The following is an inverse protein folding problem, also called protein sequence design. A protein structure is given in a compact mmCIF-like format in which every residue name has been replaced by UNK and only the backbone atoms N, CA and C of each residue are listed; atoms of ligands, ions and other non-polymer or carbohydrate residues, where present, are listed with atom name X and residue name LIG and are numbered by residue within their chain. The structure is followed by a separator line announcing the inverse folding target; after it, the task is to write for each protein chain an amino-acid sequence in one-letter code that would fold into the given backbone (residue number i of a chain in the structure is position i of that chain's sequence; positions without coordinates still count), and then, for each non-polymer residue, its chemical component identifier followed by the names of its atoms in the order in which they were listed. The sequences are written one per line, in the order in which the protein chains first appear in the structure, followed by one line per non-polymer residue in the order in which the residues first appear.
data_IF_746667503584
#
_entry.id   IF_746667503584
#
_cell.length_a   1.000
_cell.length_b   1.000
_cell.length_c   1.000
_cell.angle_alpha   90.00
_cell.angle_beta   90.00
_cell.angle_gamma   90.00
#
_symmetry.space_group_name_H-M   'P 1'
#
loop_
_entity.id
_entity.type
_entity.pdbx_description
1 polymer ?
#
# COMPACT_ATOMS: atom_id res chain seq x y z
N UNK A 1 14.62 -5.55 0.09
CA UNK A 1 14.41 -5.59 1.29
C UNK A 1 15.15 -6.61 2.38
N UNK A 2 16.18 -6.26 3.12
CA UNK A 2 16.50 -6.89 4.56
C UNK A 2 15.10 -7.57 5.39
N UNK A 3 15.17 -8.89 5.72
CA UNK A 3 14.47 -9.91 6.20
C UNK A 3 14.75 -10.16 7.91
N UNK A 4 15.64 -9.65 8.33
CA UNK A 4 16.42 -9.67 9.55
C UNK A 4 15.54 -9.39 10.99
N UNK A 5 15.19 -8.29 10.89
CA UNK A 5 14.14 -8.08 12.52
C UNK A 5 12.40 -7.91 11.97
N UNK A 6 11.96 -7.86 13.04
CA UNK A 6 10.42 -8.16 12.78
C UNK A 6 10.32 -6.41 12.30
N UNK A 7 10.49 -5.54 12.29
CA UNK A 7 10.20 -4.02 11.55
C UNK A 7 10.77 -4.24 10.50
N UNK A 8 11.47 -5.15 9.70
CA UNK A 8 12.05 -5.44 8.30
C UNK A 8 11.45 -5.72 7.89
N UNK A 9 10.79 -7.17 8.18
CA UNK A 9 9.59 -8.06 7.58
C UNK A 9 8.53 -7.10 7.68
N UNK A 10 7.66 -6.42 9.04
CA UNK A 10 6.87 -5.73 8.55
C UNK A 10 6.76 -4.47 7.62
N UNK A 11 8.03 -3.95 7.22
CA UNK A 11 8.42 -2.78 6.39
C UNK A 11 7.94 -3.41 4.45
N UNK A 12 8.41 -4.77 4.67
CA UNK A 12 8.95 -5.41 3.54
C UNK A 12 7.24 -5.92 2.92
N UNK A 13 6.27 -6.36 4.21
CA UNK A 13 4.99 -6.51 3.90
C UNK A 13 4.25 -5.13 3.29
N UNK A 14 4.84 -3.76 4.16
CA UNK A 14 3.87 -2.51 3.93
C UNK A 14 4.20 -2.51 2.20
N UNK A 15 5.38 -2.34 1.96
CA UNK A 15 5.85 -2.10 0.79
C UNK A 15 4.75 -2.83 -0.13
N UNK A 16 4.64 -4.80 0.13
CA UNK A 16 4.25 -5.46 -0.86
C UNK A 16 2.47 -4.78 -1.16
N UNK A 17 2.03 -4.81 0.25
CA UNK A 17 0.60 -3.96 0.38
C UNK A 17 0.36 -2.85 -0.40
N UNK A 18 1.19 -1.89 -0.20
CA UNK A 18 1.37 -0.96 -1.23
C UNK A 18 1.10 -1.24 -2.70
N UNK A 19 1.90 -2.11 -3.37
CA UNK A 19 2.18 -2.64 -4.60
C UNK A 19 0.72 -3.73 -4.92
N UNK A 20 -0.15 -4.70 -3.86
CA UNK A 20 -1.14 -5.10 -4.28
C UNK A 20 -2.55 -4.26 -4.11
N UNK A 21 -2.70 -2.88 -3.63
CA UNK A 21 -3.87 -2.16 -3.44
C UNK A 21 -3.23 -0.67 -3.88
N UNK A 22 -2.28 -0.02 -4.09
CA UNK A 22 -1.97 1.64 -4.28
C UNK A 22 -3.09 2.52 -2.74
N UNK A 23 -2.78 1.45 -1.66
CA UNK A 23 -4.17 2.29 -0.61
C UNK A 23 -3.19 3.37 0.32
N UNK A 24 -3.92 4.40 0.43
CA UNK A 24 -3.04 5.62 0.87
C UNK A 24 -2.10 5.04 1.85
N UNK A 25 -1.14 6.06 2.25
CA UNK A 25 -0.07 6.02 3.60
C UNK A 25 -0.94 5.47 4.85
N UNK A 26 -2.00 6.89 5.34
CA UNK A 26 -2.64 7.25 6.22
C UNK A 26 -3.86 5.94 6.61
N UNK A 27 -4.62 5.61 5.17
CA UNK A 27 -5.19 4.23 5.42
C UNK A 27 -4.53 2.96 6.10
N UNK A 28 -2.96 2.96 5.01
CA UNK A 28 -2.40 1.79 5.32
C UNK A 28 -1.78 1.48 6.75
N UNK A 29 -1.41 2.89 7.04
CA UNK A 29 -0.96 2.85 8.75
C UNK A 29 -1.76 2.71 9.87
N UNK A 30 -3.32 2.38 9.36
CA UNK A 30 -4.35 2.52 10.65
C UNK A 30 -5.00 1.29 10.33
N UNK A 31 -5.11 0.12 9.38
CA UNK A 31 -5.57 -0.73 9.31
C UNK A 31 -5.42 -1.39 10.21
N UNK A 32 -6.20 -2.61 10.64
CA UNK A 32 -5.93 -3.88 11.57
C UNK A 32 -6.26 -5.23 10.81
N UNK A 33 -6.17 -6.31 11.48
CA UNK A 33 -6.10 -7.55 11.12
C UNK A 33 -7.04 -7.81 10.45
N UNK A 34 -8.73 -7.08 11.37
CA UNK A 34 -10.02 -7.32 10.79
C UNK A 34 -10.38 -6.94 9.51
N UNK A 35 -9.65 -6.05 8.58
CA UNK A 35 -9.98 -4.83 7.91
C UNK A 35 -9.47 -5.88 6.57
N UNK A 36 -8.37 -7.06 6.81
CA UNK A 36 -7.59 -7.69 5.94
C UNK A 36 -8.41 -9.38 5.48
N UNK A 37 -9.25 -9.30 4.52
CA UNK A 37 -9.59 -10.68 4.06
C UNK A 37 -8.23 -11.61 2.88
N UNK A 38 -7.67 -12.08 3.03
CA UNK A 38 -6.54 -12.83 2.32
C UNK A 38 -7.58 -14.44 1.69
N UNK A 39 -8.59 -14.65 1.98
CA UNK A 39 -9.43 -15.75 0.72
C UNK A 39 -10.13 -14.55 -0.15
N UNK A 40 -10.35 -13.64 -0.20
CA UNK A 40 -11.31 -12.40 -1.14
C UNK A 40 -10.12 -11.53 -1.86
N UNK A 41 -8.23 -12.26 -1.13
CA UNK A 41 -7.70 -11.06 -2.05
C UNK A 41 -7.98 -9.55 -1.56
N UNK A 42 -8.62 -9.24 -0.36
CA UNK A 42 -9.25 -7.86 -0.41
C UNK A 42 -8.55 -7.10 1.12
N UNK A 43 -8.56 -5.63 0.77
CA UNK A 43 -8.77 -5.03 2.05
C UNK A 43 -10.15 -4.25 2.23
N UNK A 44 -10.64 -4.41 3.21
CA UNK A 44 -11.93 -3.45 4.16
C UNK A 44 -11.16 -2.18 4.35
N UNK A 45 -11.87 -0.81 3.86
CA UNK A 45 -11.28 0.20 4.60
C UNK A 45 -12.62 0.97 5.12
N UNK A 46 -13.05 0.36 6.55
CA UNK A 46 -14.01 0.99 7.46
C UNK A 46 -13.47 2.64 7.39
N UNK A 47 -14.66 3.35 6.94
CA UNK A 47 -14.22 4.96 7.23
C UNK A 47 -14.39 5.40 8.80
N UNK A 48 -15.00 4.33 9.79
CA UNK A 48 -15.24 4.94 10.90
C UNK A 48 -13.52 4.70 12.01
N UNK A 49 -12.88 3.31 11.09
CA UNK A 49 -12.05 3.13 11.83
C UNK A 49 -10.63 2.97 11.20
N UNK A 50 -10.75 3.20 10.16
CA UNK A 50 -9.55 3.35 8.81
C UNK A 50 -9.61 5.08 8.50
N UNK A 51 -8.50 5.11 8.26
CA UNK A 51 -8.29 7.08 7.79
C UNK A 51 -7.91 6.90 6.20
N UNK A 52 -9.22 6.92 6.14
CA UNK A 52 -9.73 6.91 4.33
C UNK A 52 -9.42 8.58 3.82
N UNK A 53 -9.42 9.10 2.71
CA UNK A 53 -9.68 10.24 2.08
C UNK A 53 -11.40 10.71 1.98
N UNK A 54 -11.44 11.44 2.68
CA UNK A 54 -13.28 12.31 2.80
C UNK A 54 -13.88 11.27 3.59
N UNK A 55 -13.75 10.69 4.48
CA UNK A 55 -14.08 9.57 5.07
C UNK A 55 -15.23 8.43 4.39
N UNK A 56 -14.50 8.12 3.05
CA UNK A 56 -15.34 7.43 2.32
C UNK A 56 -15.21 5.53 2.60
N UNK A 57 -15.80 4.73 2.82
CA UNK A 57 -16.09 3.74 3.04
C UNK A 57 -15.15 3.21 1.79
N UNK A 58 -14.55 1.80 1.70
CA UNK A 58 -13.28 1.29 0.13
C UNK A 58 -13.23 -0.19 0.59
N UNK A 59 -13.63 -0.58 -0.57
CA UNK A 59 -13.40 -1.88 -0.49
C UNK A 59 -12.25 -2.10 -1.72
N UNK A 60 -11.01 -2.50 -1.25
CA UNK A 60 -10.14 -2.75 -2.56
C UNK A 60 -9.54 -3.86 -2.56
N UNK A 61 -9.49 -4.38 -3.68
CA UNK A 61 -9.04 -5.82 -3.82
C UNK A 61 -7.41 -5.69 -4.74
N UNK A 62 -6.69 -6.95 -3.82
CA UNK A 62 -5.54 -7.13 -4.52
C UNK A 62 -5.26 -6.84 -6.02
N UNK A 63 -4.15 -6.05 -6.74
CA UNK A 63 -4.55 -5.72 -8.11
C UNK A 63 -3.46 -6.98 -8.98
N UNK A 64 -4.01 -7.24 -9.98
CA UNK A 64 -2.98 -8.90 -10.61
C UNK A 64 -1.20 -7.91 -10.84
N UNK A 65 -0.64 -7.65 -9.51
CA UNK A 65 1.04 -7.58 -9.99
C UNK A 65 1.34 -8.48 -9.87
N UNK A 66 2.92 -8.86 -9.66
CA UNK A 66 3.35 -10.52 -9.37
C UNK A 66 3.40 -10.69 -8.15
N UNK A 67 3.31 -12.11 -8.17
CA UNK A 67 2.79 -12.67 -6.78
C UNK A 67 3.56 -12.84 -5.50
N UNK A 68 4.77 -12.25 -5.88
CA UNK A 68 6.14 -12.32 -4.69
C UNK A 68 5.27 -10.97 -3.49
N UNK A 69 4.19 -10.60 -4.15
CA UNK A 69 3.92 -9.34 -3.52
C UNK A 69 2.74 -9.87 -2.42
N UNK A 70 2.06 -10.70 -2.85
CA UNK A 70 0.51 -11.59 -2.46
C UNK A 70 1.24 -12.32 -1.42
N UNK A 71 2.61 -12.96 -1.67
CA UNK A 71 3.17 -13.93 -0.63
C UNK A 71 3.79 -13.23 0.49
N UNK A 72 4.63 -12.51 0.21
CA UNK A 72 4.81 -11.33 1.09
C UNK A 72 3.78 -11.03 2.64
N UNK A 73 3.17 -10.45 1.86
CA UNK A 73 1.91 -9.76 3.00
C UNK A 73 1.15 -11.51 3.21
N UNK A 74 0.69 -12.06 2.91
CA UNK A 74 0.04 -13.38 2.59
C UNK A 74 0.93 -13.97 4.23
N UNK A 75 2.57 -13.72 4.10
CA UNK A 75 3.05 -14.91 5.33
C UNK A 75 3.69 -13.61 6.86
N UNK A 76 3.42 -12.33 6.04
CA UNK A 76 3.01 -11.55 7.29
C UNK A 76 1.94 -11.42 8.07
N UNK A 77 0.60 -11.23 7.65
CA UNK A 77 -0.05 -11.66 8.48
C UNK A 77 -0.74 -13.09 8.72
N UNK A 78 0.00 -14.14 7.98
CA UNK A 78 0.00 -15.47 8.98
C UNK A 78 0.76 -15.45 9.90
N UNK A 79 2.29 -14.59 9.74
CA UNK A 79 2.96 -14.44 11.10
C UNK A 79 2.54 -14.01 12.64
N UNK A 80 1.90 -12.49 12.14
CA UNK A 80 1.20 -12.16 13.17
C UNK A 80 -0.04 -12.86 13.75
N UNK A 81 -0.58 -13.63 13.16
CA UNK A 81 -2.15 -14.04 13.91
C UNK A 81 -1.30 -15.78 14.43
N UNK A 82 -0.30 -16.47 13.92
CA UNK A 82 -0.07 -17.54 13.97
C UNK A 82 1.11 -17.47 15.36
N UNK A 83 1.96 -16.61 14.86
CA UNK A 83 3.59 -16.49 16.09
C UNK A 83 2.87 -15.39 16.93
N UNK A 84 2.86 -14.54 16.73
CA UNK A 84 2.81 -13.20 17.68
C UNK A 84 0.95 -13.27 18.18
N UNK A 85 0.20 -14.22 17.98
CA UNK A 85 -0.85 -14.59 18.23
C UNK A 85 -2.21 -12.90 18.07
N UNK A 86 -1.87 -12.13 17.48
CA UNK A 86 -2.47 -10.98 17.33
C UNK A 86 -3.78 -11.13 17.10
N UNK A 87 -5.11 -10.13 17.59
CA UNK A 87 -6.13 -10.06 17.25
C UNK A 87 -6.76 -9.45 16.42
N UNK A 88 -8.08 -9.54 15.90
CA UNK A 88 -8.45 -8.34 14.71
C UNK A 88 -8.49 -7.33 15.28
N UNK A 89 -8.02 -7.03 16.28
CA UNK A 89 -8.06 -5.27 16.32
C UNK A 89 -6.52 -5.19 16.25
N UNK A 90 -5.79 -5.70 16.03
CA UNK A 90 -4.34 -5.44 16.20
C UNK A 90 -3.91 -4.84 15.17
N UNK A 91 -2.64 -3.98 15.19
CA UNK A 91 -2.49 -3.44 13.82
C UNK A 91 -2.24 -4.40 12.59
N UNK A 92 -2.35 -4.21 11.53
CA UNK A 92 -1.44 -4.65 10.62
C UNK A 92 -0.18 -4.38 10.01
N UNK A 93 0.28 -3.05 10.28
CA UNK A 93 1.97 -2.61 10.39
C UNK A 93 2.05 -1.64 12.22
N UNK A 94 2.30 -2.76 12.69
CA UNK A 94 2.44 -2.66 14.61
C UNK A 94 3.77 -1.83 14.61
N UNK A 95 3.28 -0.47 15.73
CA UNK A 95 4.09 0.14 15.80
C UNK A 95 6.22 -0.70 16.46
N UNK A 96 6.86 -0.46 16.58
CA UNK A 96 8.05 -1.11 16.92
C UNK A 96 7.66 -0.62 18.30
N UNK A 97 8.04 -1.52 19.50
CA UNK A 97 8.15 -1.62 20.87
C UNK A 97 9.78 -1.07 20.96
N UNK A 98 9.47 -0.09 21.77
CA UNK A 98 10.73 0.99 22.26
C UNK A 98 10.75 0.88 23.75
N UNK A 99 12.16 -0.32 24.10
CA UNK A 99 12.32 -0.40 25.88
C UNK A 99 13.91 0.25 26.37
N UNK A 100 13.74 0.53 27.34
CA UNK A 100 15.28 1.14 28.07
C UNK A 100 15.82 -0.32 28.26
N UNK A 101 16.99 -0.13 27.58
CA UNK A 101 18.30 -1.38 27.43
C UNK A 101 19.13 -0.99 28.75
N UNK A 102 19.52 -1.77 29.88
CA UNK A 102 20.42 -1.01 30.53
C UNK A 102 21.65 -0.91 29.88
N UNK A 103 22.20 -0.04 29.97
CA UNK A 103 23.83 0.13 29.07
C UNK A 103 23.40 0.59 27.62
N UNK A 104 22.71 0.59 27.21
CA UNK A 104 22.36 1.00 25.54
C UNK A 104 21.22 2.14 24.86
N UNK A 105 20.65 2.60 26.32
CA UNK A 105 19.79 3.45 26.81
C UNK A 105 18.41 2.88 25.54
N UNK A 106 17.48 3.64 24.80
CA UNK A 106 16.61 3.28 23.95
C UNK A 106 16.51 2.12 22.75
N UNK A 107 16.26 1.10 23.12
CA UNK A 107 16.64 0.00 22.02
C UNK A 107 15.12 -0.54 21.49
N UNK A 108 14.64 -0.37 20.10
CA UNK A 108 13.98 -1.16 19.39
C UNK A 108 13.63 -2.86 19.71
N UNK A 109 12.77 -3.11 21.24
CA UNK A 109 12.99 -4.91 21.04
C UNK A 109 12.08 -5.70 20.08
N UNK A 110 11.26 -5.31 19.63
CA UNK A 110 10.15 -5.83 19.26
C UNK A 110 9.19 -4.91 18.38
N UNK A 111 7.94 -5.14 18.31
CA UNK A 111 6.22 -4.70 18.17
C UNK A 111 5.28 -4.58 18.64
N UNK A 112 4.48 -3.99 18.50
CA UNK A 112 3.25 -3.98 19.49
C UNK A 112 2.07 -3.76 18.71
N UNK A 113 1.04 -4.35 19.13
CA UNK A 113 -0.26 -4.58 18.23
C UNK A 113 -1.02 -3.08 17.49
N UNK A 114 -0.52 -1.85 18.48
CA UNK A 114 -0.75 -0.74 18.36
C UNK A 114 -0.92 -0.09 16.47
N UNK A 115 -1.74 0.55 16.10
CA UNK A 115 -1.60 1.34 14.63
C UNK A 115 -0.91 2.62 15.34
N UNK A 116 -0.49 3.27 14.06
CA UNK A 116 0.53 4.46 14.04
C UNK A 116 -0.53 5.87 14.01
N UNK A 117 -0.49 6.22 14.75
CA UNK A 117 -1.17 7.68 15.22
C UNK A 117 -0.90 8.59 13.64
N UNK A 118 0.16 8.46 12.92
CA UNK A 118 0.30 9.40 11.59
C UNK A 118 0.72 8.38 10.61
N UNK A 119 0.83 8.80 9.02
CA UNK A 119 1.43 8.02 8.48
C UNK A 119 3.20 8.63 7.88
N UNK A 120 3.51 9.71 9.22
CA UNK A 120 4.94 10.16 9.33
C UNK A 120 6.11 9.14 9.06
N UNK A 121 6.28 8.03 9.97
CA UNK A 121 7.10 7.11 10.18
C UNK A 121 7.36 6.08 8.92
N UNK A 122 6.16 5.78 8.34
CA UNK A 122 5.71 4.56 7.07
C UNK A 122 6.78 5.55 5.96
N UNK A 123 6.06 6.86 5.58
CA UNK A 123 6.31 7.45 4.56
C UNK A 123 7.98 7.19 4.62
N UNK A 124 8.60 7.99 5.28
CA UNK A 124 10.37 8.06 5.62
C UNK A 124 10.42 6.27 5.73
N UNK A 125 10.30 5.52 5.94
CA UNK A 125 10.39 4.18 6.03
C UNK A 125 10.56 3.98 4.22
N UNK A 126 9.86 3.93 3.63
CA UNK A 126 9.64 4.02 1.73
C UNK A 126 10.35 4.54 1.40
N UNK A 127 10.93 6.26 2.25
CA UNK A 127 11.54 6.68 1.27
C UNK A 127 13.26 6.37 1.43
N UNK A 128 13.60 6.15 2.74
CA UNK A 128 14.38 5.16 3.40
C UNK A 128 15.35 3.91 2.67
N UNK A 129 14.18 3.28 1.83
CA UNK A 129 14.30 2.35 1.35
C UNK A 129 14.65 2.09 -0.21
N UNK A 130 14.58 3.24 -0.74
CA UNK A 130 15.05 3.51 -1.67
C UNK A 130 16.19 4.15 -2.06
N UNK A 131 16.40 5.11 -0.90
CA UNK A 131 17.67 5.66 -1.07
C UNK A 131 18.55 4.32 -0.26
N UNK A 132 18.39 3.39 0.32
CA UNK A 132 19.65 2.55 0.89
C UNK A 132 19.30 1.31 -0.24
N UNK A 133 18.46 1.23 -1.22
CA UNK A 133 19.26 0.61 -2.71
C UNK A 133 19.54 1.48 -3.67
N UNK A 134 20.00 2.76 -3.24
CA UNK A 134 20.48 3.53 -4.48
C UNK A 134 19.81 4.23 -5.93
N UNK A 135 18.46 4.13 -5.41
CA UNK A 135 17.14 4.83 -6.27
C UNK A 135 16.90 5.67 -5.72
N UNK A 136 16.36 6.43 -6.84
CA UNK A 136 15.86 8.05 -6.01
C UNK A 136 14.68 7.61 -5.23
N UNK A 137 14.46 8.70 -4.23
CA UNK A 137 13.79 8.23 -3.40
C UNK A 137 12.01 8.14 -3.57
N UNK A 138 11.45 7.80 -3.44
CA UNK A 138 10.12 7.43 -4.26
C UNK A 138 8.87 7.52 -2.95
N UNK A 139 7.66 8.06 -2.83
CA UNK A 139 7.08 8.06 -1.73
C UNK A 139 5.48 7.07 -1.96
N UNK A 140 4.83 6.97 -0.82
CA UNK A 140 3.36 6.24 -1.26
C UNK A 140 2.72 6.23 -2.14
N UNK A 141 2.81 7.35 -2.81
CA UNK A 141 1.78 7.92 -4.07
C UNK A 141 2.49 7.45 -4.96
N UNK A 142 3.65 7.21 -4.95
CA UNK A 142 4.58 6.71 -6.53
C UNK A 142 3.97 5.23 -6.75
N UNK A 143 3.80 4.79 -6.00
CA UNK A 143 3.52 3.26 -5.87
C UNK A 143 1.84 3.13 -7.07
N UNK A 144 0.89 4.34 -6.33
CA UNK A 144 -0.88 4.47 -6.82
C UNK A 144 -0.24 4.91 -8.53
N UNK A 145 0.58 6.09 -8.84
CA UNK A 145 0.94 6.38 -10.27
C UNK A 145 1.71 4.99 -11.02
N UNK A 146 2.62 4.11 -10.34
CA UNK A 146 2.82 2.62 -10.90
C UNK A 146 1.83 1.82 -11.29
N UNK A 147 0.74 1.46 -10.06
CA UNK A 147 -0.97 0.94 -10.56
C UNK A 147 -1.80 1.75 -11.54
N UNK A 148 -1.77 2.86 -11.74
CA UNK A 148 -2.51 3.74 -12.95
C UNK A 148 -1.97 3.33 -14.28
N UNK A 149 -1.13 3.83 -14.30
CA UNK A 149 -0.08 3.18 -15.43
C UNK A 149 -0.35 1.26 -15.94
N UNK A 150 -0.04 0.42 -14.62
CA UNK A 150 -0.23 -0.47 -15.35
C UNK A 150 -1.74 -1.06 -15.74
N UNK A 151 -2.65 -0.44 -14.89
CA UNK A 151 -3.75 -0.85 -15.50
C UNK A 151 -4.36 0.22 -17.06
N UNK A 152 -3.94 1.28 -17.70
CA UNK A 152 -3.44 1.79 -18.33
C UNK A 152 -2.96 1.00 -19.67
N UNK A 153 -2.31 -0.37 -19.49
CA UNK A 153 -1.81 -1.27 -20.51
C UNK A 153 -2.13 -2.74 -20.10
N UNK A 154 -2.65 -2.95 -19.20
CA UNK A 154 -3.43 -4.60 -19.07
C UNK A 154 -5.03 -3.86 -19.36
N UNK A 155 -5.50 -2.74 -19.18
CA UNK A 155 -7.48 -2.82 -19.45
C UNK A 155 -7.71 -3.20 -20.67
N UNK A 156 -8.44 -4.44 -21.43
CA UNK A 156 -9.06 -4.64 -22.81
C UNK A 156 -9.77 -3.16 -23.27
N UNK A 157 -10.55 -2.49 -22.07
CA UNK A 157 -11.47 -1.91 -22.49
C UNK A 157 -11.87 -0.79 -21.65
N UNK A 158 -12.55 0.44 -21.25
CA UNK A 158 -13.26 1.41 -20.33
C UNK A 158 -13.94 1.17 -19.16
N UNK A 159 -14.40 0.13 -18.88
CA UNK A 159 -15.27 -0.93 -17.52
C UNK A 159 -14.00 -1.35 -17.13
N UNK A 160 -13.10 -1.97 -17.88
CA UNK A 160 -12.26 -2.45 -16.63
C UNK A 160 -11.54 -1.55 -16.18
N UNK A 161 -11.20 -0.33 -16.93
CA UNK A 161 -10.22 0.68 -16.47
C UNK A 161 -11.14 1.28 -15.18
N UNK A 162 -12.43 1.72 -15.66
CA UNK A 162 -12.86 2.50 -14.60
C UNK A 162 -13.26 1.43 -13.61
N UNK A 163 -13.34 -0.03 -13.11
CA UNK A 163 -13.10 -0.63 -12.03
C UNK A 163 -11.81 -0.53 -11.27
N UNK A 164 -10.91 -0.59 -12.40
CA UNK A 164 -9.50 -0.50 -11.89
C UNK A 164 -9.26 1.15 -11.00
N UNK A 165 -9.69 1.68 -11.53
CA UNK A 165 -9.77 3.52 -11.39
C UNK A 165 -10.41 3.12 -9.57
N UNK A 166 -11.60 3.21 -10.01
CA UNK A 166 -13.09 2.81 -8.23
C UNK A 166 -12.07 1.64 -7.47
N UNK A 167 -10.94 1.05 -7.79
CA UNK A 167 -10.61 0.16 -6.91
C UNK A 167 -9.27 0.83 -5.79
N UNK A 168 -8.74 1.85 -6.88
CA UNK A 168 -7.83 2.92 -5.80
C UNK A 168 -8.64 3.61 -5.20
N UNK A 169 -10.04 3.66 -5.12
CA UNK A 169 -10.74 4.60 -4.51
C UNK A 169 -10.30 6.27 -4.96
N UNK A 170 -10.59 5.96 -6.42
CA UNK A 170 -11.13 7.36 -7.38
C UNK A 170 -12.88 7.43 -7.55
N UNK A 171 -13.76 8.39 -7.39
CA UNK A 171 -14.91 8.38 -7.61
C UNK A 171 -15.29 8.74 -8.73
N UNK A 172 -14.25 9.31 -9.71
CA UNK A 172 -14.35 9.17 -10.82
C UNK A 172 -13.49 8.84 -12.01
N UNK A 173 -13.45 8.16 -12.80
CA UNK A 173 -12.27 8.06 -14.13
C UNK A 173 -11.44 8.96 -14.35
N UNK A 174 -12.48 10.43 -14.53
CA UNK A 174 -11.49 11.62 -14.99
C UNK A 174 -10.13 11.96 -14.02
N UNK A 175 -10.31 11.30 -12.29
CA UNK A 175 -9.59 11.76 -11.60
C UNK A 175 -8.01 10.81 -12.02
N UNK A 176 -8.58 9.95 -12.13
CA UNK A 176 -7.35 8.70 -12.95
C UNK A 176 -6.60 9.96 -14.22
N UNK A 177 -7.42 9.80 -15.06
CA UNK A 177 -6.83 10.16 -16.42
C UNK A 177 -6.38 11.48 -16.20
N UNK A 178 -6.86 12.75 -15.61
CA UNK A 178 -6.08 13.82 -15.65
C UNK A 178 -4.65 13.86 -14.89
N UNK A 179 -4.87 13.10 -14.00
CA UNK A 179 -3.68 13.29 -12.57
C UNK A 179 -2.85 12.33 -12.73
N UNK A 180 -3.11 10.87 -13.52
CA UNK A 180 -1.91 10.14 -14.28
C UNK A 180 -1.63 9.98 -15.49
N UNK A 181 -2.71 9.85 -16.53
CA UNK A 181 -2.44 9.77 -17.79
C UNK A 181 -2.04 10.85 -18.49
N UNK A 182 -1.23 12.11 -18.11
CA UNK A 182 -1.00 13.26 -19.16
C UNK A 182 -0.60 12.52 -20.53
N UNK A 183 -0.97 12.93 -21.71
CA UNK A 183 -0.56 12.76 -23.21
C UNK A 183 0.25 14.10 -23.34
N UNK A 184 1.25 14.00 -23.94
CA UNK A 184 2.22 15.28 -24.96
C UNK A 184 1.12 15.52 -25.82
N UNK A 185 1.63 16.93 -26.23
CA UNK A 185 0.95 17.69 -27.77
C UNK A 185 1.38 16.64 -28.72
N UNK A 186 2.62 16.56 -28.95
CA UNK A 186 3.00 15.41 -30.11
C UNK A 186 2.41 13.87 -30.27
N UNK A 187 2.42 13.51 -29.04
CA UNK A 187 1.31 12.25 -28.39
C UNK A 187 0.13 12.40 -28.81
N UNK A 188 -0.99 13.47 -28.31
CA UNK A 188 -2.05 13.86 -29.39
C UNK A 188 -2.22 13.67 -30.33
N UNK A 189 -1.14 14.40 -30.89
CA UNK A 189 -0.51 14.55 -32.41
C UNK A 189 -0.70 13.22 -33.53
N UNK A 190 0.39 12.56 -32.72
CA UNK A 190 0.11 10.53 -33.45
C UNK A 190 -1.23 10.03 -33.29
N UNK A 191 -1.76 10.67 -32.31
CA UNK A 191 -3.64 9.57 -31.71
C UNK A 191 -4.39 9.53 -32.75
N UNK A 192 -4.70 11.74 -32.82
CA UNK A 192 -5.59 11.66 -33.81
C UNK A 192 -5.64 10.96 -35.12
N UNK A 193 -4.09 11.70 -35.25
CA UNK A 193 -3.81 11.26 -37.43
C UNK A 193 -3.85 9.75 -37.12
N UNK A 194 -3.58 8.62 -36.63
CA UNK A 194 -4.08 7.48 -36.66
C UNK A 194 -5.55 6.42 -36.97
N UNK A 195 -6.30 7.79 -36.41
CA UNK A 195 -7.66 7.41 -36.24
C UNK A 195 -7.89 7.31 -38.22
N UNK A 196 -8.41 6.09 -38.44
CA UNK A 196 -9.19 6.20 -39.95
C UNK A 196 -10.43 5.77 -39.83
#
# INVERSE_FOLDING_TARGET
MPNATLVERRNKAGFALLMLTGARDSALTSLRLKHVDLVEKQIFQDAREVRTKNSDTIYTWFFPVDEMYLDCFTEWVKFLRKELLFGPNDAVFPKPKIEMVEGLGFQQTGIIGEIYATAGAFRQMIKDTFVNAGLHPFFPHSFRKTLVKYGDQVCANREQFKAWSMNLGHNSIDTTISSYLQISVERQGELIKGFR
#
